data_IF_763698725796
#
_entry.id   IF_763698725796
#
_cell.length_a   1.000
_cell.length_b   1.000
_cell.length_c   1.000
_cell.angle_alpha   90.00
_cell.angle_beta   90.00
_cell.angle_gamma   90.00
#
_symmetry.space_group_name_H-M   'P 1'
#
loop_
_entity.id
_entity.type
_entity.pdbx_description
1 polymer ?
#
# COMPACT_ATOMS: atom_id res chain seq x y z
N UNK A 1 50.24 30.36 -0.89
CA UNK A 1 49.29 30.59 -1.87
C UNK A 1 48.97 28.99 -1.99
N UNK A 2 47.53 28.95 -1.37
CA UNK A 2 46.61 27.87 -1.68
C UNK A 2 45.09 27.97 -2.38
N UNK A 3 45.23 27.63 -3.80
CA UNK A 3 44.59 27.68 -5.06
C UNK A 3 43.34 27.36 -4.18
N UNK A 4 42.16 28.20 -4.11
CA UNK A 4 40.78 27.93 -4.07
C UNK A 4 40.24 27.53 -5.28
N UNK A 5 40.30 25.82 -5.14
CA UNK A 5 39.25 24.84 -6.52
C UNK A 5 38.10 25.47 -6.42
N UNK A 6 37.25 26.64 -7.31
CA UNK A 6 36.17 26.71 -7.41
C UNK A 6 35.49 25.67 -7.96
N UNK A 7 34.36 25.05 -6.71
CA UNK A 7 33.67 23.78 -7.76
C UNK A 7 32.90 24.72 -8.74
N UNK A 8 33.07 24.29 -9.64
CA UNK A 8 32.03 24.63 -10.96
C UNK A 8 30.23 24.52 -10.48
N UNK A 9 28.97 25.06 -10.89
CA UNK A 9 27.99 24.98 -10.67
C UNK A 9 27.44 23.74 -11.42
N UNK A 10 27.17 22.58 -11.09
CA UNK A 10 26.59 21.84 -11.64
C UNK A 10 25.95 22.35 -12.84
N UNK A 11 25.34 22.62 -14.11
CA UNK A 11 24.51 23.18 -15.39
C UNK A 11 23.22 21.94 -15.18
N UNK A 12 22.59 22.63 -14.18
CA UNK A 12 21.16 22.30 -13.64
C UNK A 12 20.56 23.14 -14.43
N UNK A 13 20.07 23.39 -15.87
CA UNK A 13 19.02 24.30 -16.39
C UNK A 13 18.13 22.89 -17.02
N UNK A 14 18.05 21.92 -16.50
CA UNK A 14 17.26 21.35 -16.61
C UNK A 14 15.55 21.18 -15.61
N UNK A 15 14.53 22.30 -15.99
CA UNK A 15 13.47 22.43 -15.37
C UNK A 15 12.92 20.78 -15.03
N UNK A 16 12.71 20.44 -13.34
CA UNK A 16 12.31 19.46 -13.37
C UNK A 16 10.71 18.98 -13.66
N UNK A 17 11.03 17.76 -14.66
CA UNK A 17 9.49 17.81 -15.32
C UNK A 17 8.23 17.92 -14.44
N UNK A 18 8.14 17.47 -12.79
CA UNK A 18 7.20 17.74 -12.18
C UNK A 18 6.28 19.48 -11.87
N UNK A 19 7.80 20.38 -12.84
CA UNK A 19 7.41 21.20 -12.70
C UNK A 19 6.57 21.94 -13.87
N UNK A 20 6.99 21.40 -15.00
CA UNK A 20 6.48 22.29 -16.15
C UNK A 20 6.11 21.15 -17.24
N UNK A 21 5.76 20.01 -16.78
CA UNK A 21 4.95 18.77 -17.62
C UNK A 21 3.29 19.34 -17.39
N UNK A 22 2.85 18.85 -18.18
CA UNK A 22 1.15 18.78 -18.05
C UNK A 22 0.50 18.00 -17.09
N UNK A 23 -0.14 17.92 -15.99
CA UNK A 23 -0.36 17.38 -15.39
C UNK A 23 -0.89 15.86 -15.33
N UNK A 24 -1.72 16.09 -16.28
CA UNK A 24 -2.80 14.50 -16.96
C UNK A 24 -1.62 13.65 -17.69
N UNK A 25 -0.22 14.11 -18.26
CA UNK A 25 0.62 13.29 -18.88
C UNK A 25 1.62 12.76 -17.59
N UNK A 26 1.64 13.71 -16.36
CA UNK A 26 2.31 13.50 -15.36
C UNK A 26 1.98 11.95 -14.22
N UNK A 27 0.28 12.30 -14.21
CA UNK A 27 -0.32 11.26 -13.54
C UNK A 27 -0.56 10.14 -14.53
N UNK A 28 -0.06 9.63 -15.77
CA UNK A 28 -0.28 8.63 -16.26
C UNK A 28 0.96 7.77 -16.31
N UNK A 29 1.94 9.16 -16.64
CA UNK A 29 3.38 8.67 -16.15
C UNK A 29 3.82 8.04 -15.26
N UNK A 30 3.02 8.43 -14.03
CA UNK A 30 3.35 7.79 -12.53
C UNK A 30 2.44 7.10 -12.19
N UNK A 31 1.12 6.75 -12.31
CA UNK A 31 -0.12 5.92 -12.01
C UNK A 31 0.43 4.70 -12.89
N UNK A 32 0.74 4.76 -14.25
CA UNK A 32 0.36 3.12 -14.86
C UNK A 32 1.41 2.64 -13.98
N UNK A 33 2.57 3.01 -14.05
CA UNK A 33 3.62 2.33 -13.55
C UNK A 33 3.28 1.72 -11.83
N UNK A 34 2.71 2.47 -10.75
CA UNK A 34 2.58 1.86 -9.62
C UNK A 34 1.22 1.35 -9.64
N UNK A 35 0.23 1.29 -10.58
CA UNK A 35 -0.98 0.24 -10.92
C UNK A 35 -0.11 -0.81 -11.35
N UNK A 36 0.46 -1.17 -12.48
CA UNK A 36 1.25 -2.36 -12.94
C UNK A 36 2.04 -2.96 -11.43
N UNK A 37 2.59 -2.40 -10.48
CA UNK A 37 3.58 -2.68 -9.45
C UNK A 37 2.20 -3.47 -8.90
N UNK A 38 0.99 -2.50 -8.11
CA UNK A 38 0.36 -2.86 -7.55
C UNK A 38 -0.61 -4.53 -7.59
N UNK A 39 -0.64 -4.55 -9.08
CA UNK A 39 -1.34 -5.95 -9.75
C UNK A 39 -0.63 -7.29 -9.45
N UNK A 40 0.63 -6.82 -9.86
CA UNK A 40 1.65 -7.53 -10.12
C UNK A 40 1.99 -8.26 -8.45
N UNK A 41 2.03 -7.60 -7.60
CA UNK A 41 2.15 -7.72 -6.53
C UNK A 41 1.02 -8.49 -5.52
N UNK A 42 0.00 -8.15 -6.34
CA UNK A 42 -1.40 -9.07 -6.08
C UNK A 42 -1.43 -10.43 -6.22
N UNK A 43 -0.94 -10.28 -7.55
CA UNK A 43 -1.33 -11.48 -8.41
C UNK A 43 -0.22 -12.34 -8.34
N UNK A 44 0.55 -12.02 -7.94
CA UNK A 44 2.20 -13.26 -7.64
C UNK A 44 1.71 -13.62 -5.79
N UNK A 45 0.96 -12.93 -5.31
CA UNK A 45 0.60 -13.25 -3.99
C UNK A 45 -0.36 -14.08 -3.79
N UNK A 46 -1.43 -14.33 -4.91
CA UNK A 46 -2.41 -15.03 -5.22
C UNK A 46 -1.74 -16.66 -5.64
N UNK A 47 -0.47 -16.26 -6.88
CA UNK A 47 0.01 -17.45 -7.38
C UNK A 47 0.56 -18.73 -6.49
N UNK A 48 1.13 -17.52 -5.75
CA UNK A 48 2.36 -18.09 -4.53
C UNK A 48 1.28 -19.39 -3.62
N UNK A 49 0.82 -18.99 -3.03
CA UNK A 49 -0.63 -19.36 -2.03
C UNK A 49 -1.28 -20.50 -2.92
N UNK A 50 -1.08 -20.74 -4.43
CA UNK A 50 -1.53 -21.74 -4.92
C UNK A 50 -0.57 -22.86 -5.04
N UNK A 51 0.18 -22.41 -4.87
CA UNK A 51 1.52 -23.29 -5.24
C UNK A 51 2.10 -23.99 -4.01
N UNK A 52 2.22 -23.05 -2.80
CA UNK A 52 2.26 -24.12 -1.86
C UNK A 52 0.90 -25.20 -1.24
N UNK A 53 -0.27 -24.18 -1.36
CA UNK A 53 -1.61 -25.47 -1.38
C UNK A 53 -1.47 -26.23 -2.66
N UNK A 54 -0.75 -26.28 -3.64
CA UNK A 54 -0.71 -27.52 -4.64
C UNK A 54 0.55 -28.68 -3.43
N UNK A 55 1.31 -28.02 -3.54
CA UNK A 55 2.85 -28.85 -3.20
C UNK A 55 2.79 -28.64 -1.75
N UNK A 56 2.42 -28.63 -0.60
CA UNK A 56 2.76 -28.79 0.48
C UNK A 56 1.05 -29.10 1.14
N UNK A 57 0.06 -28.72 0.59
CA UNK A 57 -1.35 -28.99 0.88
C UNK A 57 -1.64 -27.86 1.88
N UNK A 58 -2.84 -28.43 2.49
CA UNK A 58 -3.73 -27.97 3.78
C UNK A 58 -2.65 -26.67 4.65
N UNK A 59 -2.07 -27.62 5.14
CA UNK A 59 -0.85 -27.62 6.45
C UNK A 59 -0.41 -25.96 5.89
N UNK A 60 0.28 -26.64 4.91
CA UNK A 60 1.08 -25.24 4.35
C UNK A 60 0.19 -23.99 3.96
N UNK A 61 -0.56 -24.20 3.69
CA UNK A 61 -1.93 -22.59 3.45
C UNK A 61 -2.40 -21.96 4.75
N UNK A 62 -2.79 -22.87 6.01
CA UNK A 62 -2.75 -22.42 6.92
C UNK A 62 -1.35 -21.97 7.42
N UNK A 63 -0.10 -22.47 7.12
CA UNK A 63 0.77 -22.44 7.78
C UNK A 63 1.40 -20.97 7.39
N UNK A 64 1.45 -20.31 6.36
CA UNK A 64 1.38 -19.06 5.59
C UNK A 64 0.14 -18.07 6.28
N UNK A 65 -1.14 -18.60 6.49
CA UNK A 65 -2.25 -17.62 6.96
C UNK A 65 -1.55 -16.86 8.93
N UNK A 66 -0.97 -18.19 8.98
CA UNK A 66 -0.54 -17.84 10.85
C UNK A 66 0.69 -16.93 10.32
N UNK A 67 1.72 -17.18 9.92
CA UNK A 67 2.75 -16.27 9.53
C UNK A 67 1.93 -14.64 8.89
N UNK A 68 1.01 -14.75 8.00
CA UNK A 68 0.57 -12.86 7.46
C UNK A 68 0.53 -12.35 8.62
N UNK A 69 0.43 -12.22 10.04
CA UNK A 69 0.53 -10.91 10.45
C UNK A 69 2.06 -9.96 10.92
N UNK A 70 2.84 -11.26 10.65
CA UNK A 70 4.21 -10.37 10.36
C UNK A 70 4.47 -9.65 9.01
N UNK A 71 4.06 -10.44 8.24
CA UNK A 71 3.90 -9.77 6.64
C UNK A 71 2.95 -8.36 6.63
N UNK A 72 1.86 -8.28 7.93
CA UNK A 72 1.38 -6.85 7.30
C UNK A 72 2.45 -6.40 8.20
N UNK A 73 3.15 -6.43 9.32
CA UNK A 73 3.98 -5.30 10.16
C UNK A 73 5.01 -5.07 9.25
N UNK A 74 5.81 -5.82 8.38
CA UNK A 74 6.84 -5.48 7.25
C UNK A 74 6.02 -4.54 6.68
N UNK A 75 5.24 -4.49 5.69
CA UNK A 75 4.65 -4.01 4.99
C UNK A 75 4.11 -2.30 5.96
N UNK A 76 3.90 -2.59 7.02
CA UNK A 76 3.24 -1.17 7.70
C UNK A 76 4.27 -0.62 7.84
N UNK A 77 5.38 -1.10 8.89
CA UNK A 77 6.26 -0.61 8.79
C UNK A 77 7.34 0.31 7.56
N UNK A 78 7.53 -0.71 6.48
CA UNK A 78 7.83 -0.14 4.85
C UNK A 78 6.88 1.12 4.56
N UNK A 79 5.94 0.96 4.43
CA UNK A 79 4.76 2.44 4.07
C UNK A 79 5.38 3.21 4.90
N UNK A 80 5.36 3.32 6.07
CA UNK A 80 5.14 4.59 7.12
C UNK A 80 7.06 5.16 6.72
N UNK A 81 7.77 4.17 6.84
CA UNK A 81 8.95 4.78 6.58
C UNK A 81 9.35 5.31 5.22
N UNK A 82 9.07 4.67 4.25
CA UNK A 82 8.79 4.55 2.65
C UNK A 82 8.38 6.08 2.47
N UNK A 83 6.73 5.98 2.51
CA UNK A 83 5.99 7.32 2.22
C UNK A 83 6.60 8.57 2.83
N UNK A 84 6.44 8.61 4.40
CA UNK A 84 7.06 9.64 5.25
C UNK A 84 8.17 9.79 4.58
N UNK A 85 9.09 9.49 4.38
CA UNK A 85 10.71 9.78 3.57
C UNK A 85 10.45 10.62 2.28
N UNK A 86 9.50 9.63 1.74
CA UNK A 86 9.03 9.99 -0.03
C UNK A 86 8.33 11.55 -0.07
N UNK A 87 7.20 11.58 0.88
CA UNK A 87 6.72 13.01 1.16
C UNK A 87 7.50 13.91 1.74
N UNK A 88 8.38 13.78 2.47
CA UNK A 88 9.05 14.79 2.92
C UNK A 88 10.46 15.48 2.01
N UNK A 89 11.02 14.21 1.04
CA UNK A 89 11.98 14.53 -0.23
C UNK A 89 11.20 15.60 -1.06
N UNK A 90 10.05 15.00 -1.51
CA UNK A 90 9.39 15.54 -2.63
C UNK A 90 9.05 17.04 -2.30
N UNK A 91 8.90 17.31 -1.00
CA UNK A 91 8.13 18.45 -0.43
C UNK A 91 9.55 19.54 -0.12
N UNK A 92 10.92 19.29 0.18
CA UNK A 92 11.78 19.81 0.19
C UNK A 92 12.55 19.92 -1.22
N UNK A 93 12.56 19.36 -2.20
CA UNK A 93 12.77 19.35 -3.24
C UNK A 93 12.12 20.33 -4.00
N UNK A 94 10.74 20.49 -4.05
CA UNK A 94 9.97 21.08 -4.55
C UNK A 94 10.11 22.90 -4.25
N UNK A 95 10.67 22.99 -3.07
CA UNK A 95 11.16 23.57 -1.95
C UNK A 95 12.17 24.31 -2.58
N UNK A 96 12.96 23.68 -3.39
CA UNK A 96 14.47 24.05 -3.66
C UNK A 96 15.67 23.66 -2.51
N UNK A 97 14.70 23.11 -1.56
CA UNK A 97 15.98 22.91 -0.13
C UNK A 97 16.55 21.87 -0.51
N UNK A 98 17.12 21.56 -1.24
CA UNK A 98 18.16 20.23 -2.08
C UNK A 98 18.54 19.52 -0.70
N UNK A 99 19.46 20.29 0.22
CA UNK A 99 20.51 19.38 0.90
C UNK A 99 19.05 18.67 2.14
N UNK A 100 18.42 19.40 2.31
CA UNK A 100 17.13 18.61 3.26
C UNK A 100 16.84 17.57 2.56
N UNK A 101 16.27 17.49 1.52
CA UNK A 101 15.83 16.59 0.27
C UNK A 101 16.27 15.19 0.85
N UNK A 102 17.78 15.45 0.40
CA UNK A 102 18.98 14.58 0.93
C UNK A 102 19.07 13.79 2.17
N UNK A 103 18.87 14.93 3.39
CA UNK A 103 18.90 14.71 4.79
C UNK A 103 17.52 13.64 5.16
N UNK A 104 16.10 14.08 4.47
CA UNK A 104 15.03 13.09 4.82
C UNK A 104 15.15 11.52 4.18
N UNK A 105 16.21 11.75 2.79
CA UNK A 105 16.03 10.35 1.95
C UNK A 105 16.82 9.23 3.09
N UNK A 106 18.22 10.07 3.80
CA UNK A 106 18.98 8.86 4.21
C UNK A 106 18.76 8.44 5.69
N UNK A 107 17.92 9.81 6.33
CA UNK A 107 17.32 9.11 7.28
C UNK A 107 16.22 8.42 7.21
N UNK A 108 15.73 8.24 6.06
CA UNK A 108 14.23 7.25 6.11
C UNK A 108 15.23 5.44 5.57
N UNK A 109 16.65 5.44 4.53
CA UNK A 109 17.12 4.64 4.97
C UNK A 109 17.50 4.07 6.05
N UNK A 110 18.32 4.84 6.72
CA UNK A 110 18.78 4.21 8.08
C UNK A 110 17.78 3.20 9.08
N UNK A 111 16.40 4.10 8.86
CA UNK A 111 15.58 4.34 9.55
C UNK A 111 14.84 2.62 8.53
N UNK A 112 14.83 2.54 7.83
CA UNK A 112 14.09 1.37 7.19
C UNK A 112 15.25 0.12 7.34
N UNK A 113 16.65 0.38 7.75
CA UNK A 113 17.60 -0.60 7.60
C UNK A 113 17.36 -1.21 8.98
N UNK A 114 17.52 -0.64 10.19
CA UNK A 114 17.48 -0.45 11.52
C UNK A 114 15.66 -1.61 12.13
N UNK A 115 14.84 -1.01 11.45
CA UNK A 115 13.41 -1.26 11.56
C UNK A 115 13.34 -2.57 10.95
N UNK A 116 14.25 -2.99 10.00
CA UNK A 116 13.94 -4.27 8.98
C UNK A 116 15.08 -5.49 10.10
N UNK A 117 15.91 -4.94 10.35
CA UNK A 117 16.78 -6.02 11.07
C UNK A 117 16.62 -6.04 12.51
N UNK A 118 15.81 -5.01 13.43
CA UNK A 118 15.23 -5.26 14.38
C UNK A 118 14.07 -6.30 14.66
N UNK A 119 12.80 -5.95 13.63
CA UNK A 119 11.85 -6.98 12.95
C UNK A 119 12.41 -8.34 12.82
N UNK A 120 13.34 -8.54 12.27
CA UNK A 120 14.19 -9.77 11.82
C UNK A 120 14.83 -10.51 13.34
N UNK A 121 15.59 -9.92 14.20
CA UNK A 121 15.63 -10.25 15.34
C UNK A 121 14.78 -10.54 16.33
N UNK A 122 13.69 -9.62 16.51
CA UNK A 122 12.93 -9.73 17.34
C UNK A 122 11.91 -10.97 16.84
N UNK A 123 11.82 -11.39 15.54
CA UNK A 123 10.86 -12.41 15.21
C UNK A 123 11.52 -14.12 14.93
N UNK A 124 13.26 -13.87 15.27
CA UNK A 124 13.76 -15.22 15.19
C UNK A 124 13.99 -15.07 16.56
N UNK A 125 13.96 -13.93 17.56
CA UNK A 125 14.32 -14.38 18.93
C UNK A 125 13.01 -15.60 19.63
N UNK A 126 11.80 -14.67 19.24
CA UNK A 126 10.74 -14.70 19.74
C UNK A 126 9.74 -15.65 19.17
N UNK A 127 10.07 -16.17 17.92
CA UNK A 127 9.42 -17.01 17.11
C UNK A 127 8.47 -18.06 17.40
N UNK A 128 8.44 -18.74 17.93
CA UNK A 128 7.39 -19.93 18.63
C UNK A 128 6.22 -19.42 19.55
N UNK A 129 7.12 -18.57 20.23
CA UNK A 129 5.87 -17.92 20.98
C UNK A 129 4.90 -17.01 20.24
N UNK A 130 5.54 -16.03 19.20
CA UNK A 130 4.70 -15.39 18.32
C UNK A 130 3.96 -16.18 17.81
N UNK A 131 3.86 -17.50 17.32
CA UNK A 131 3.54 -18.02 16.24
C UNK A 131 2.24 -18.90 16.71
N UNK A 132 2.32 -19.02 18.17
CA UNK A 132 1.62 -19.98 18.78
C UNK A 132 0.61 -18.57 19.27
N UNK A 133 1.08 -17.35 19.49
CA UNK A 133 -0.30 -16.10 19.59
C UNK A 133 -1.03 -16.01 18.72
N UNK A 134 -0.62 -16.06 17.30
CA UNK A 134 -0.86 -16.18 16.43
C UNK A 134 -2.36 -17.19 15.57
N UNK A 135 -2.38 -18.02 17.02
CA UNK A 135 -3.00 -19.08 16.62
C UNK A 135 -2.62 -20.40 15.94
N UNK A 136 -0.90 -20.78 16.36
CA UNK A 136 -0.71 -21.79 15.19
C UNK A 136 -1.14 -22.93 16.20
N UNK A 137 -1.71 -24.04 15.60
CA UNK A 137 -2.12 -25.78 15.90
C UNK A 137 -0.68 -26.16 16.24
N UNK A 138 -0.61 -27.68 17.02
CA UNK A 138 0.47 -28.39 16.97
C UNK A 138 1.20 -28.95 15.42
N UNK A 139 -0.18 -29.51 14.70
CA UNK A 139 0.26 -29.60 13.02
C UNK A 139 0.45 -28.67 12.48
N UNK A 140 -0.08 -27.31 12.41
CA UNK A 140 1.07 -26.70 11.81
C UNK A 140 2.26 -25.79 12.19
N UNK A 141 2.28 -25.63 13.68
CA UNK A 141 3.66 -25.11 14.19
C UNK A 141 4.82 -25.73 13.13
N UNK A 142 5.02 -26.50 13.30
CA UNK A 142 6.34 -27.08 12.35
C UNK A 142 6.54 -26.12 10.99
N UNK A 143 5.60 -26.16 10.20
CA UNK A 143 5.41 -26.00 9.23
C UNK A 143 5.70 -24.01 9.28
N UNK A 144 4.28 -23.44 10.00
CA UNK A 144 4.87 -22.14 10.39
C UNK A 144 6.28 -21.55 10.69
N UNK A 145 7.13 -22.33 11.76
CA UNK A 145 7.62 -22.55 12.00
C UNK A 145 9.38 -22.26 11.12
N UNK A 146 9.21 -23.56 10.34
CA UNK A 146 10.63 -23.53 9.16
C UNK A 146 10.07 -22.45 7.63
N UNK A 147 8.71 -21.81 7.82
CA UNK A 147 8.44 -21.16 6.73
C UNK A 147 8.93 -19.71 7.19
N UNK A 148 8.46 -19.34 8.21
CA UNK A 148 8.98 -18.19 9.25
C UNK A 148 10.67 -18.00 9.20
N UNK A 149 10.98 -18.52 9.41
CA UNK A 149 12.54 -18.97 10.20
C UNK A 149 12.84 -18.44 8.80
N UNK A 150 12.96 -18.80 7.86
CA UNK A 150 13.40 -18.42 6.79
C UNK A 150 13.02 -16.99 6.26
N UNK A 151 11.82 -16.66 6.34
CA UNK A 151 11.08 -15.44 5.85
C UNK A 151 11.74 -14.57 6.20
N UNK A 152 12.17 -14.63 7.75
CA UNK A 152 12.43 -13.71 8.68
C UNK A 152 13.44 -12.66 8.03
N UNK A 153 14.34 -13.56 7.60
CA UNK A 153 15.83 -13.07 7.19
C UNK A 153 15.42 -12.19 5.66
N UNK A 154 14.42 -12.52 5.34
CA UNK A 154 13.99 -10.97 4.21
C UNK A 154 13.32 -9.70 4.49
N UNK A 155 13.00 -9.66 5.61
CA UNK A 155 12.47 -8.78 6.03
C UNK A 155 13.22 -7.25 6.24
N UNK A 156 14.33 -7.69 6.53
CA UNK A 156 14.96 -6.07 6.34
C UNK A 156 15.26 -5.62 4.63
N UNK A 157 15.53 -7.12 4.10
CA UNK A 157 15.52 -6.63 2.34
C UNK A 157 13.91 -6.07 1.62
N UNK A 158 12.72 -6.75 2.03
CA UNK A 158 11.65 -6.20 1.93
C UNK A 158 11.18 -4.98 2.19
N UNK A 159 11.71 -4.57 3.64
CA UNK A 159 11.51 -2.97 4.03
C UNK A 159 12.30 -2.30 3.23
N UNK A 160 13.34 -2.25 3.17
CA UNK A 160 14.26 -1.45 2.59
C UNK A 160 13.36 -1.43 0.60
N UNK A 161 13.43 -2.26 0.12
CA UNK A 161 13.22 -2.39 -1.07
C UNK A 161 11.83 -1.75 -1.13
N UNK A 162 10.63 -2.55 -0.64
CA UNK A 162 9.65 -1.25 -0.54
C UNK A 162 9.43 0.54 -0.48
N UNK A 163 10.50 0.56 0.75
CA UNK A 163 10.82 2.14 1.18
C UNK A 163 11.67 2.78 -0.47
N UNK A 164 12.77 2.35 -0.35
CA UNK A 164 13.53 2.63 -1.13
C UNK A 164 12.15 3.02 -2.71
N UNK A 165 11.62 2.13 -3.27
CA UNK A 165 10.41 2.11 -4.51
C UNK A 165 10.09 3.29 -4.23
N UNK A 166 9.88 4.22 -2.84
CA UNK A 166 8.87 5.46 -2.74
C UNK A 166 9.69 6.45 -3.40
N UNK A 167 11.14 6.59 -2.73
CA UNK A 167 12.25 7.21 -2.96
C UNK A 167 12.21 7.52 -4.23
N UNK A 168 12.49 6.02 -5.03
CA UNK A 168 13.09 6.40 -6.94
C UNK A 168 11.55 6.87 -7.21
N UNK A 169 10.20 6.52 -6.52
CA UNK A 169 9.25 7.26 -7.15
C UNK A 169 9.09 9.01 -7.11
N UNK A 170 9.32 8.88 -6.09
CA UNK A 170 9.93 10.82 -5.54
C UNK A 170 10.96 11.48 -6.10
N UNK A 171 11.76 10.46 -6.59
CA UNK A 171 12.77 11.30 -7.66
C UNK A 171 12.60 11.11 -8.94
N UNK A 172 11.64 11.32 -9.48
CA UNK A 172 10.42 10.86 -10.69
C UNK A 172 11.67 10.23 -11.88
N UNK A 173 11.32 8.94 -11.46
CA UNK A 173 11.79 7.11 -11.69
C UNK A 173 10.75 6.05 -11.53
N UNK A 174 9.19 6.71 -12.32
CA UNK A 174 8.17 5.65 -11.57
C UNK A 174 8.48 4.15 -12.38
N UNK A 175 8.99 4.11 -13.79
CA UNK A 175 9.36 3.24 -14.33
C UNK A 175 10.48 2.27 -13.70
N UNK A 176 11.18 2.86 -13.18
CA UNK A 176 12.16 1.90 -12.66
C UNK A 176 12.08 1.61 -10.63
N UNK A 177 11.40 2.65 -10.47
CA UNK A 177 10.58 1.77 -9.40
C UNK A 177 9.39 0.14 -9.46
N UNK A 178 8.85 0.37 -10.96
CA UNK A 178 8.07 -0.51 -11.45
C UNK A 178 9.13 -2.32 -11.62
N UNK A 179 9.98 -1.39 -12.11
CA UNK A 179 11.00 -2.82 -13.16
C UNK A 179 11.34 -3.20 -11.47
N UNK A 180 12.15 -2.78 -10.82
CA UNK A 180 11.93 -3.33 -9.29
C UNK A 180 11.25 -4.23 -8.96
N UNK A 181 10.42 -3.89 -8.89
CA UNK A 181 9.37 -4.99 -7.74
C UNK A 181 8.80 -5.85 -9.05
N UNK A 182 8.54 -5.87 -10.23
CA UNK A 182 8.57 -6.77 -11.56
C UNK A 182 9.31 -7.66 -11.52
N UNK A 183 10.62 -7.35 -11.28
CA UNK A 183 11.90 -8.24 -11.15
C UNK A 183 11.54 -9.38 -10.54
N UNK A 184 11.33 -8.80 -8.68
CA UNK A 184 11.73 -9.61 -7.38
C UNK A 184 10.40 -10.64 -7.99
N UNK A 185 8.86 -10.16 -8.17
CA UNK A 185 8.05 -10.92 -8.42
C UNK A 185 8.24 -12.32 -9.62
N UNK A 186 8.50 -11.79 -10.47
CA UNK A 186 8.75 -12.73 -11.65
C UNK A 186 9.83 -13.72 -11.17
N UNK A 187 10.95 -13.47 -10.41
CA UNK A 187 11.90 -14.21 -9.70
C UNK A 187 11.11 -15.44 -9.04
N UNK A 188 10.70 -14.75 -8.43
CA UNK A 188 9.73 -15.73 -7.20
C UNK A 188 8.89 -16.26 -7.84
N UNK A 189 8.27 -15.75 -8.76
CA UNK A 189 6.94 -17.04 -9.45
C UNK A 189 7.81 -17.79 -9.84
N UNK A 190 9.13 -17.60 -10.72
CA UNK A 190 9.33 -18.93 -11.47
C UNK A 190 10.01 -19.70 -10.57
N UNK A 191 10.97 -19.53 -9.21
CA UNK A 191 11.35 -20.23 -8.36
C UNK A 191 10.69 -21.42 -7.58
N UNK A 192 9.32 -20.65 -6.87
CA UNK A 192 8.24 -21.05 -6.31
C UNK A 192 8.25 -22.46 -7.05
N UNK A 193 7.68 -22.85 -8.44
CA UNK A 193 7.45 -23.83 -8.88
C UNK A 193 8.36 -24.88 -8.69
N UNK A 194 9.96 -24.74 -8.64
CA UNK A 194 11.38 -25.21 -9.67
C UNK A 194 11.21 -25.57 -7.50
N UNK A 195 11.71 -24.85 -6.80
CA UNK A 195 11.60 -25.47 -5.50
C UNK A 195 10.88 -26.68 -4.69
N UNK A 196 9.51 -26.02 -5.03
CA UNK A 196 8.25 -26.75 -4.14
C UNK A 196 8.41 -28.25 -5.11
N UNK A 197 8.20 -27.95 -5.90
CA UNK A 197 7.64 -29.33 -7.19
C UNK A 197 9.00 -29.90 -7.78
N UNK A 198 10.11 -29.15 -7.66
CA UNK A 198 11.34 -29.79 -9.02
C UNK A 198 12.34 -30.04 -7.90
N UNK A 199 12.52 -29.86 -6.46
CA UNK A 199 13.50 -29.92 -5.81
C UNK A 199 12.72 -30.97 -4.63
N UNK A 200 11.19 -30.65 -4.83
CA UNK A 200 10.69 -31.27 -3.09
C UNK A 200 10.58 -30.51 -2.15
N UNK A 201 11.41 -29.39 -2.02
CA UNK A 201 11.47 -28.40 -1.18
C UNK A 201 10.39 -27.70 0.46
N UNK A 202 9.12 -28.24 -0.61
CA UNK A 202 7.91 -27.90 0.23
C UNK A 202 7.86 -26.80 0.89
N UNK A 203 7.53 -26.01 2.21
CA UNK A 203 7.55 -24.99 2.93
C UNK A 203 8.93 -24.33 2.76
N UNK A 204 9.85 -24.73 2.72
CA UNK A 204 11.42 -24.24 2.55
C UNK A 204 11.54 -23.61 1.18
N UNK A 205 11.43 -24.69 0.09
CA UNK A 205 11.69 -24.11 -0.86
C UNK A 205 10.33 -22.45 -1.55
N UNK A 206 9.27 -22.69 -1.13
CA UNK A 206 8.47 -21.32 -1.17
C UNK A 206 8.97 -20.03 -0.13
N UNK A 207 9.38 -20.11 1.11
CA UNK A 207 10.08 -19.19 1.76
C UNK A 207 11.18 -18.72 0.82
N UNK A 208 12.12 -19.82 0.14
CA UNK A 208 13.65 -19.61 -0.21
C UNK A 208 13.34 -18.23 -1.34
N UNK A 209 12.51 -19.18 -2.24
CA UNK A 209 11.80 -18.22 -3.25
C UNK A 209 11.43 -16.81 -3.34
N UNK A 210 10.39 -16.87 -2.23
CA UNK A 210 10.26 -15.36 -1.82
C UNK A 210 11.37 -14.39 -1.20
N UNK A 211 12.41 -15.04 -0.10
CA UNK A 211 13.38 -14.27 -0.22
C UNK A 211 14.29 -13.93 -1.13
N UNK A 212 14.48 -14.95 -2.31
CA UNK A 212 15.36 -14.33 -3.21
C UNK A 212 14.90 -13.49 -4.11
N UNK A 213 13.39 -13.49 -4.19
CA UNK A 213 12.72 -12.68 -5.26
C UNK A 213 13.10 -11.09 -4.57
N UNK A 214 12.81 -11.05 -3.05
CA UNK A 214 13.01 -9.80 -2.07
C UNK A 214 14.50 -9.26 -2.30
N UNK A 215 15.54 -10.04 -2.11
CA UNK A 215 16.91 -9.80 -2.95
C UNK A 215 17.19 -8.98 -3.89
N UNK A 216 16.48 -10.22 -4.79
CA UNK A 216 16.61 -9.18 -6.14
C UNK A 216 16.07 -8.16 -6.30
N UNK A 217 14.84 -7.95 -6.29
CA UNK A 217 14.34 -6.40 -6.17
C UNK A 217 14.84 -5.48 -5.49
N UNK A 218 15.34 -5.98 -4.02
CA UNK A 218 16.06 -4.74 -3.06
C UNK A 218 17.38 -4.62 -3.94
N UNK A 219 18.32 -5.08 -4.45
CA UNK A 219 19.08 -5.12 -5.32
C UNK A 219 19.52 -4.21 -6.31
N UNK A 220 18.21 -4.37 -7.34
CA UNK A 220 17.81 -3.73 -8.70
C UNK A 220 17.66 -1.81 -7.78
N UNK A 221 16.84 -1.75 -6.51
CA UNK A 221 16.70 -0.59 -5.76
C UNK A 221 17.43 0.02 -5.30
N UNK A 222 18.64 -0.96 -4.71
CA UNK A 222 19.96 -0.43 -3.66
C UNK A 222 20.82 0.50 -5.47
N UNK A 223 20.62 -0.11 -6.38
CA UNK A 223 21.50 0.06 -7.69
C UNK A 223 21.20 1.59 -7.98
N UNK A 224 19.73 2.07 -7.80
CA UNK A 224 19.51 3.28 -8.09
C UNK A 224 20.02 4.54 -7.48
N UNK A 225 19.87 3.96 -6.04
CA UNK A 225 20.21 5.38 -5.11
C UNK A 225 21.51 5.76 -5.59
N UNK A 226 23.04 5.48 -6.01
CA UNK A 226 23.76 5.56 -6.62
C UNK A 226 23.78 6.47 -7.89
N UNK A 227 22.43 6.38 -8.44
CA UNK A 227 22.31 6.93 -9.72
C UNK A 227 21.11 8.02 -9.46
N UNK A 228 20.73 8.81 -8.70
CA UNK A 228 19.42 9.84 -8.27
C UNK A 228 19.44 10.98 -9.38
N UNK A 229 18.38 10.80 -10.07
CA UNK A 229 18.16 12.22 -10.34
C UNK A 229 18.30 13.13 -10.94
N UNK A 230 17.83 14.04 -9.38
CA UNK A 230 17.17 15.47 -9.03
C UNK A 230 18.77 15.74 -7.90
N UNK A 231 18.87 14.73 -7.21
CA UNK A 231 19.86 14.92 -6.39
C UNK A 231 21.49 13.83 -6.31
N UNK A 232 22.59 14.48 -5.48
CA UNK A 232 22.96 13.48 -4.92
C UNK A 232 23.35 13.03 -3.68
N UNK A 233 22.99 11.80 -3.29
CA UNK A 233 23.33 11.30 -1.93
C UNK A 233 24.77 10.79 -1.59
N UNK A 234 25.01 11.17 -0.20
CA UNK A 234 26.44 11.70 0.19
C UNK A 234 26.57 10.58 1.86
N UNK A 235 27.26 10.28 1.91
CA UNK A 235 27.41 9.28 2.81
C UNK A 235 27.11 10.44 4.43
N UNK A 236 27.44 11.53 4.37
CA UNK A 236 26.95 12.41 5.13
C UNK A 236 25.43 12.61 5.74
N UNK A 237 24.62 12.35 4.59
CA UNK A 237 23.42 12.55 4.77
C UNK A 237 22.80 11.10 5.74
N UNK A 238 23.42 10.20 5.86
CA UNK A 238 22.94 8.89 6.62
C UNK A 238 23.20 8.89 7.92
N UNK A 239 22.77 10.09 8.66
CA UNK A 239 22.11 10.47 9.67
C UNK A 239 20.78 10.41 10.60
N UNK A 240 21.13 9.54 11.58
CA UNK A 240 19.72 9.56 12.33
C UNK A 240 19.79 10.76 13.52
N UNK A 241 18.38 11.45 13.21
CA UNK A 241 18.27 12.86 13.63
C UNK A 241 16.58 12.40 14.09
N UNK A 242 16.28 13.15 15.81
CA UNK A 242 15.02 12.68 16.02
C UNK A 242 13.82 13.79 15.52
N UNK A 243 14.34 14.89 15.54
CA UNK A 243 13.00 15.56 14.33
C UNK A 243 12.73 14.74 12.69
N UNK A 244 13.96 14.42 12.16
CA UNK A 244 13.51 13.55 10.65
C UNK A 244 13.16 12.44 11.30
N UNK A 245 13.24 11.90 12.49
CA UNK A 245 12.44 11.03 11.90
C UNK A 245 10.76 11.03 13.05
N UNK A 246 10.79 11.80 13.46
CA UNK A 246 9.41 12.21 13.89
C UNK A 246 8.33 12.24 12.67
N UNK A 247 8.76 13.51 11.97
CA UNK A 247 8.64 13.80 10.85
C UNK A 247 8.23 12.77 9.33
N UNK A 248 9.28 11.52 9.40
CA UNK A 248 8.61 10.79 9.00
C UNK A 248 7.81 9.80 9.24
N UNK A 249 7.87 9.48 10.64
CA UNK A 249 6.94 8.68 10.92
C UNK A 249 5.53 9.48 10.90
N UNK A 250 5.34 11.18 10.87
CA UNK A 250 4.53 11.38 10.75
C UNK A 250 3.87 11.57 9.38
N UNK A 251 4.36 11.92 8.46
CA UNK A 251 3.86 11.78 7.75
C UNK A 251 3.27 10.33 6.59
N UNK A 252 3.90 9.42 7.39
CA UNK A 252 4.48 8.05 6.69
C UNK A 252 3.08 7.16 7.73
N UNK A 253 2.52 7.99 8.87
CA UNK A 253 1.45 7.31 9.60
C UNK A 253 0.26 6.96 9.34
N UNK A 254 -0.32 7.74 8.17
CA UNK A 254 -1.65 7.64 7.36
C UNK A 254 -1.64 5.96 6.74
N UNK A 255 -0.65 6.05 5.72
CA UNK A 255 0.12 4.70 5.25
C UNK A 255 -0.03 3.27 6.08
N UNK A 256 0.73 3.49 6.80
CA UNK A 256 1.64 2.47 7.92
C UNK A 256 0.05 1.82 9.08
N UNK A 257 -0.58 2.79 9.29
CA UNK A 257 -1.84 2.77 10.35
C UNK A 257 -2.95 1.55 9.61
N UNK A 258 -3.52 2.78 8.21
CA UNK A 258 -4.26 1.96 7.49
C UNK A 258 -4.17 0.54 7.26
N UNK A 259 -2.78 0.09 7.02
CA UNK A 259 -2.37 -1.50 6.74
C UNK A 259 -2.90 -2.23 7.54
N UNK A 260 -2.44 -1.45 9.72
CA UNK A 260 -2.44 -2.34 10.69
C UNK A 260 -4.51 -2.23 10.67
N UNK A 261 -4.97 -1.54 9.96
CA UNK A 261 -6.35 -1.34 10.70
C UNK A 261 -6.94 -1.90 9.85
N UNK A 262 -5.99 -2.22 8.60
CA UNK A 262 -7.55 -3.43 7.79
C UNK A 262 -6.97 -4.68 8.18
N UNK A 263 -6.17 -5.57 8.48
CA UNK A 263 -5.45 -6.28 8.89
C UNK A 263 -6.78 -6.57 10.26
N UNK A 264 -6.90 -5.60 11.12
CA UNK A 264 -7.94 -5.89 12.50
C UNK A 264 -9.12 -5.70 11.94
N UNK A 265 -9.64 -5.20 10.84
CA UNK A 265 -11.37 -5.37 10.31
C UNK A 265 -11.21 -6.62 9.92
N UNK A 266 -10.20 -7.30 8.98
CA UNK A 266 -10.15 -8.70 8.25
C UNK A 266 -10.84 -9.29 9.36
N UNK A 267 -9.69 -9.80 10.28
CA UNK A 267 -10.03 -10.67 11.61
C UNK A 267 -10.95 -10.61 12.33
N UNK A 268 -11.99 -9.02 12.32
CA UNK A 268 -13.18 -9.31 12.96
C UNK A 268 -14.51 -9.33 11.92
N UNK A 269 -13.72 -9.00 11.06
CA UNK A 269 -14.83 -9.16 10.13
C UNK A 269 -15.56 -10.95 10.11
N UNK A 270 -14.14 -12.00 9.38
CA UNK A 270 -14.07 -13.41 9.61
C UNK A 270 -14.88 -14.27 10.93
N UNK A 271 -14.23 -13.58 12.18
CA UNK A 271 -14.96 -13.95 12.95
C UNK A 271 -16.45 -14.07 13.25
N UNK A 272 -16.58 -12.65 12.65
CA UNK A 272 -18.28 -12.19 12.59
C UNK A 272 -19.15 -13.44 11.47
N UNK A 273 -18.03 -12.85 10.08
CA UNK A 273 -18.96 -13.88 9.39
C UNK A 273 -19.31 -15.38 9.82
N UNK A 274 -17.79 -16.08 10.59
CA UNK A 274 -18.21 -17.39 11.09
C UNK A 274 -19.37 -17.36 12.27
N UNK A 275 -19.39 -16.38 12.83
CA UNK A 275 -20.13 -16.84 14.14
C UNK A 275 -21.40 -16.71 13.68
N UNK A 276 -22.24 -16.00 13.27
CA UNK A 276 -23.40 -15.87 12.14
C UNK A 276 -24.04 -16.38 11.27
N UNK A 277 -22.81 -16.67 10.31
CA UNK A 277 -22.89 -17.71 8.99
C UNK A 277 -23.10 -18.92 10.14
N UNK A 278 -22.88 -19.64 11.07
CA UNK A 278 -23.05 -20.40 11.98
C UNK A 278 -24.92 -20.51 12.71
N UNK A 279 -25.22 -19.28 12.51
CA UNK A 279 -26.57 -19.57 12.92
C UNK A 279 -27.37 -18.81 12.15
N UNK A 280 -26.96 -19.21 10.55
CA UNK A 280 -27.92 -19.25 9.72
C UNK A 280 -28.07 -20.14 8.81
N UNK A 281 -29.28 -20.51 7.59
CA UNK A 281 -29.20 -21.20 7.16
C UNK A 281 -27.60 -21.74 6.49
N UNK A 282 -26.71 -21.12 5.63
CA UNK A 282 -25.74 -21.01 5.37
C UNK A 282 -24.58 -21.90 5.54
N UNK A 283 -24.39 -21.95 7.20
CA UNK A 283 -23.22 -22.21 8.11
C UNK A 283 -22.20 -21.39 8.21
N UNK A 284 -21.27 -21.90 8.69
CA UNK A 284 -19.62 -20.97 8.74
C UNK A 284 -19.20 -20.85 7.30
N UNK A 285 -19.01 -21.53 6.97
CA UNK A 285 -18.47 -21.96 6.00
C UNK A 285 -18.76 -21.07 4.48
N UNK A 286 -20.09 -21.11 4.09
CA UNK A 286 -20.30 -19.95 2.34
C UNK A 286 -19.72 -18.72 3.18
N UNK A 287 -19.89 -18.42 4.07
CA UNK A 287 -19.75 -16.53 3.99
C UNK A 287 -18.60 -16.40 4.31
N UNK A 288 -17.67 -17.70 4.92
CA UNK A 288 -16.10 -17.39 4.96
C UNK A 288 -15.60 -17.21 3.96
N UNK A 289 -16.22 -18.35 2.41
CA UNK A 289 -15.55 -18.75 1.31
C UNK A 289 -15.98 -17.34 0.31
N UNK A 290 -17.09 -17.22 0.65
CA UNK A 290 -17.51 -15.72 -0.13
C UNK A 290 -17.08 -14.89 0.20
N UNK A 291 -16.70 -14.22 1.59
CA UNK A 291 -15.94 -12.83 2.08
C UNK A 291 -14.18 -13.11 1.50
N UNK A 292 -13.71 -14.51 1.27
CA UNK A 292 -12.45 -14.82 0.65
C UNK A 292 -12.08 -13.96 -0.87
N UNK A 293 -13.36 -14.60 -1.55
CA UNK A 293 -13.34 -13.96 -2.86
C UNK A 293 -13.61 -13.06 -3.16
N UNK A 294 -14.71 -11.94 -2.46
CA UNK A 294 -14.66 -10.50 -2.53
C UNK A 294 -13.20 -9.72 -1.86
N UNK A 295 -12.70 -10.03 -0.72
CA UNK A 295 -11.46 -9.65 -0.66
C UNK A 295 -10.24 -9.91 -1.74
N UNK A 296 -10.07 -11.18 -2.45
CA UNK A 296 -9.30 -10.77 -3.73
C UNK A 296 -9.79 -9.97 -4.59
N UNK A 297 -11.09 -9.82 -4.88
CA UNK A 297 -11.34 -9.22 -5.82
C UNK A 297 -11.29 -7.92 -5.95
N UNK A 298 -11.82 -7.57 -4.73
CA UNK A 298 -11.16 -5.60 -4.20
C UNK A 298 -10.03 -5.63 -3.57
N UNK A 299 -9.00 -6.57 -3.68
CA UNK A 299 -7.76 -6.21 -3.45
C UNK A 299 -7.23 -5.80 -5.19
N UNK A 300 -7.48 -6.53 -5.91
CA UNK A 300 -7.39 -6.67 -7.60
C UNK A 300 -7.83 -4.77 -7.98
N UNK A 301 -9.55 -4.55 -7.82
CA UNK A 301 -9.59 -3.16 -7.70
C UNK A 301 -8.68 -2.37 -7.02
N UNK A 302 -8.54 -2.49 -5.60
CA UNK A 302 -8.10 -1.72 -5.27
C UNK A 302 -6.36 -1.49 -5.36
N UNK A 303 -5.91 -2.59 -6.09
CA UNK A 303 -4.33 -2.20 -6.83
C UNK A 303 -4.33 -0.74 -8.23
N UNK A 304 -5.40 -0.67 -8.46
CA UNK A 304 -5.82 0.50 -9.62
C UNK A 304 -5.92 1.54 -8.60
N UNK A 305 -6.86 2.06 -7.91
CA UNK A 305 -7.14 2.82 -7.25
C UNK A 305 -5.70 3.79 -6.12
N UNK A 306 -4.99 2.59 -5.57
CA UNK A 306 -4.10 2.68 -4.75
C UNK A 306 -2.95 2.94 -5.56
N UNK A 307 -2.82 2.64 -6.74
CA UNK A 307 -1.53 3.10 -7.51
C UNK A 307 -1.67 4.72 -8.78
N UNK A 308 -3.20 4.57 -8.86
CA UNK A 308 -2.92 6.28 -9.21
C UNK A 308 -2.48 7.16 -7.34
N UNK A 309 -3.17 6.50 -6.75
CA UNK A 309 -3.16 7.60 -5.02
C UNK A 309 -1.71 7.83 -5.07
N UNK A 310 -0.57 6.71 -4.75
CA UNK A 310 0.82 6.49 -4.73
C UNK A 310 1.41 7.43 -5.90
N UNK A 311 0.86 6.96 -7.48
CA UNK A 311 1.75 8.07 -8.58
C UNK A 311 1.33 9.23 -8.17
N UNK A 312 0.36 9.92 -7.82
CA UNK A 312 0.31 11.63 -7.48
C UNK A 312 0.93 11.75 -6.64
N UNK A 313 1.43 11.22 -5.53
CA UNK A 313 2.14 11.72 -4.40
C UNK A 313 3.38 12.67 -4.22
N UNK A 314 4.39 12.00 -5.51
CA UNK A 314 5.68 13.12 -5.55
C UNK A 314 5.14 14.11 -6.43
N UNK A 315 4.36 13.93 -7.50
CA UNK A 315 3.31 15.68 -8.07
C UNK A 315 3.00 16.43 -7.10
N UNK A 316 2.23 15.98 -6.42
CA UNK A 316 1.72 16.92 -5.49
C UNK A 316 2.66 17.37 -4.43
N UNK A 317 3.42 16.50 -3.44
CA UNK A 317 4.26 17.07 -2.71
C UNK A 317 5.34 17.76 -3.31
N UNK A 318 6.07 17.82 -4.23
CA UNK A 318 6.83 18.60 -4.94
C UNK A 318 6.49 20.14 -5.68
N UNK A 319 5.00 20.40 -6.22
CA UNK A 319 4.00 21.16 -6.71
C UNK A 319 3.72 22.15 -5.24
N UNK A 320 3.60 21.60 -4.20
CA UNK A 320 3.36 21.70 -2.56
C UNK A 320 4.48 22.77 -2.26
N UNK A 321 5.24 21.75 -2.30
CA UNK A 321 6.76 22.91 -1.75
C UNK A 321 7.28 24.12 -2.98
N UNK A 322 6.69 23.80 -4.09
CA UNK A 322 7.20 24.60 -5.07
C UNK A 322 6.37 25.94 -5.00
N UNK A 323 5.00 26.11 -3.64
CA UNK A 323 4.17 27.20 -4.08
C UNK A 323 3.14 27.02 -5.13
N UNK A 324 3.15 25.69 -5.93
CA UNK A 324 2.60 26.10 -7.50
C UNK A 324 1.02 25.26 -7.05
N UNK A 325 0.13 26.03 -6.00
CA UNK A 325 -0.72 25.56 -5.61
C UNK A 325 -2.25 24.85 -7.00
N UNK A 326 -2.07 25.78 -7.75
CA UNK A 326 -3.13 25.67 -8.95
C UNK A 326 -2.91 24.35 -9.21
N UNK A 327 -1.38 23.96 -9.86
CA UNK A 327 -1.05 22.62 -10.01
C UNK A 327 -1.31 21.19 -9.65
N UNK A 328 -1.53 21.54 -7.86
CA UNK A 328 -1.66 20.49 -6.83
C UNK A 328 -3.22 20.53 -6.93
N UNK A 329 -4.28 21.12 -6.93
CA UNK A 329 -5.02 21.56 -6.89
C UNK A 329 -5.83 20.62 -8.08
N UNK A 330 -5.30 20.53 -9.60
CA UNK A 330 -5.81 20.02 -11.03
C UNK A 330 -5.63 19.09 -10.52
N UNK A 331 -3.69 18.62 -10.31
CA UNK A 331 -3.62 17.05 -10.10
C UNK A 331 -4.62 16.09 -9.33
N UNK A 332 -4.68 16.76 -8.27
CA UNK A 332 -5.65 15.96 -6.99
C UNK A 332 -7.15 15.94 -7.99
N UNK A 333 -7.54 16.89 -8.41
CA UNK A 333 -8.89 16.62 -9.36
C UNK A 333 -9.23 15.54 -10.43
N UNK A 334 -8.41 16.05 -10.81
CA UNK A 334 -7.66 14.84 -12.18
C UNK A 334 -7.84 13.29 -11.60
N UNK A 335 -6.82 13.06 -10.69
CA UNK A 335 -6.39 11.94 -10.04
C UNK A 335 -7.66 11.49 -9.48
N UNK A 336 -8.47 12.15 -8.87
CA UNK A 336 -9.81 11.89 -8.22
C UNK A 336 -10.93 11.35 -9.11
N UNK A 337 -10.78 12.30 -10.70
CA UNK A 337 -11.76 12.09 -11.52
C UNK A 337 -11.17 10.45 -12.25
N UNK A 338 -10.18 10.25 -12.38
CA UNK A 338 -9.68 9.03 -13.20
C UNK A 338 -10.03 8.00 -12.07
N UNK A 339 -9.64 7.94 -10.62
CA UNK A 339 -10.18 6.68 -9.56
C UNK A 339 -11.80 6.79 -9.50
N UNK A 340 -12.78 7.72 -9.56
CA UNK A 340 -13.89 7.65 -10.26
C UNK A 340 -14.70 6.96 -11.26
N UNK A 341 -13.57 7.24 -12.32
CA UNK A 341 -14.01 6.49 -13.69
C UNK A 341 -13.49 5.10 -13.56
N UNK A 342 -12.74 4.52 -12.97
CA UNK A 342 -12.24 3.34 -13.23
C UNK A 342 -13.22 2.37 -11.97
N UNK A 343 -13.61 3.03 -10.87
CA UNK A 343 -14.40 2.46 -9.98
C UNK A 343 -15.90 2.36 -10.48
N UNK A 344 -16.15 3.32 -10.95
CA UNK A 344 -17.49 3.04 -11.98
C UNK A 344 -18.08 2.04 -12.86
N UNK A 345 -16.61 1.80 -13.59
CA UNK A 345 -16.20 0.72 -14.47
C UNK A 345 -16.44 -0.86 -13.51
N UNK A 346 -15.54 -0.37 -12.29
CA UNK A 346 -15.35 -1.73 -11.66
C UNK A 346 -16.97 -2.04 -11.02
N UNK A 347 -17.65 -0.96 -10.27
CA UNK A 347 -18.89 -1.06 -10.19
C UNK A 347 -19.65 -1.67 -11.05
N UNK A 348 -20.04 -1.16 -12.16
CA UNK A 348 -20.66 -1.96 -13.36
C UNK A 348 -20.13 -3.20 -13.60
N UNK A 349 -18.88 -3.71 -13.79
CA UNK A 349 -18.50 -5.05 -13.63
C UNK A 349 -19.23 -6.03 -12.48
N UNK A 350 -19.57 -5.58 -11.16
CA UNK A 350 -19.27 -6.09 -9.90
C UNK A 350 -21.14 -6.19 -10.36
N UNK A 351 -21.98 -5.29 -10.56
CA UNK A 351 -23.28 -5.74 -10.31
C UNK A 351 -23.60 -6.20 -11.84
N UNK A 352 -23.22 -6.28 -12.46
CA UNK A 352 -23.33 -6.97 -14.10
C UNK A 352 -23.10 -8.62 -14.15
N UNK A 353 -21.89 -8.94 -13.51
CA UNK A 353 -20.97 -9.92 -14.01
C UNK A 353 -20.81 -10.66 -12.55
N UNK A 354 -21.79 -10.35 -11.02
CA UNK A 354 -20.93 -10.65 -9.85
C UNK A 354 -21.25 -13.20 -10.02
N UNK A 355 -21.89 -13.36 -10.70
CA UNK A 355 -21.75 -15.14 -10.72
C UNK A 355 -20.74 -15.02 -11.91
N UNK A 356 -20.40 -14.82 -12.77
CA UNK A 356 -18.92 -14.99 -13.83
C UNK A 356 -18.34 -14.72 -12.88
N UNK A 357 -17.67 -13.27 -12.18
CA UNK A 357 -16.77 -13.16 -11.57
C UNK A 357 -16.53 -14.66 -10.20
N UNK A 358 -17.40 -14.47 -9.47
CA UNK A 358 -17.38 -15.81 -8.44
C UNK A 358 -16.61 -17.13 -9.00
N UNK A 359 -17.87 -17.49 -10.15
CA UNK A 359 -17.01 -18.54 -10.74
C UNK A 359 -15.48 -19.04 -11.33
N UNK A 360 -15.03 -18.13 -11.50
CA UNK A 360 -13.52 -17.78 -11.67
C UNK A 360 -12.95 -18.01 -10.29
N UNK A 361 -12.92 -17.69 -9.42
CA UNK A 361 -12.31 -18.32 -7.90
C UNK A 361 -12.91 -19.49 -7.10
N UNK A 362 -13.73 -20.19 -7.81
CA UNK A 362 -14.73 -20.74 -7.23
C UNK A 362 -15.90 -22.21 -7.60
N UNK A 363 -16.23 -22.94 -7.12
CA UNK A 363 -17.22 -23.74 -7.70
C UNK A 363 -17.65 -24.17 -6.44
N UNK A 364 -19.41 -24.25 -6.46
CA UNK A 364 -20.08 -24.45 -5.17
C UNK A 364 -21.62 -24.69 -5.30
N UNK A 365 -22.09 -25.33 -4.64
CA UNK A 365 -24.03 -25.66 -4.34
C UNK A 365 -24.85 -24.63 -4.87
N UNK A 366 -25.31 -24.57 -5.34
CA UNK A 366 -26.52 -23.65 -6.18
C UNK A 366 -26.98 -22.53 -4.71
N UNK A 367 -27.00 -23.08 -3.36
CA UNK A 367 -26.82 -22.11 -2.19
C UNK A 367 -25.70 -20.98 -1.81
N UNK A 368 -24.36 -21.06 -2.14
CA UNK A 368 -23.17 -21.12 -2.65
C UNK A 368 -23.36 -19.78 -3.29
N UNK A 369 -23.82 -19.98 -4.25
CA UNK A 369 -24.12 -18.66 -5.86
C UNK A 369 -25.11 -18.02 -4.95
N UNK A 370 -26.20 -18.15 -5.67
CA UNK A 370 -27.01 -17.00 -4.61
C UNK A 370 -26.28 -16.41 -3.31
N UNK A 371 -26.04 -16.84 -2.66
CA UNK A 371 -25.17 -16.11 -1.72
C UNK A 371 -24.16 -15.14 -1.55
N UNK A 372 -23.49 -15.30 -2.40
CA UNK A 372 -22.53 -14.95 -2.17
C UNK A 372 -22.78 -13.61 -3.97
N UNK A 373 -23.46 -14.14 -4.91
CA UNK A 373 -24.05 -13.08 -5.61
C UNK A 373 -24.90 -11.95 -4.85
N UNK A 374 -25.64 -12.37 -3.94
CA UNK A 374 -25.97 -11.30 -3.08
C UNK A 374 -25.34 -10.75 -2.28
N UNK A 375 -24.23 -10.96 -1.38
CA UNK A 375 -23.44 -10.42 -0.97
C UNK A 375 -22.47 -9.54 -1.57
N UNK A 376 -21.78 -10.41 -2.69
CA UNK A 376 -21.48 -9.30 -3.62
C UNK A 376 -21.88 -8.25 -4.25
N UNK A 377 -22.91 -8.30 -4.37
CA UNK A 377 -24.15 -7.12 -4.98
C UNK A 377 -24.50 -6.03 -4.17
N UNK A 378 -24.39 -6.34 -2.72
CA UNK A 378 -24.73 -5.75 -1.37
C UNK A 378 -23.26 -5.01 -0.76
N UNK A 379 -22.40 -6.07 -0.64
CA UNK A 379 -20.75 -5.22 0.06
C UNK A 379 -20.12 -4.53 -1.38
N UNK A 380 -20.40 -4.62 -1.93
CA UNK A 380 -19.84 -3.98 -3.80
C UNK A 380 -20.47 -2.96 -3.73
N UNK A 381 -21.66 -2.32 -3.26
CA UNK A 381 -22.54 -1.46 -4.08
C UNK A 381 -21.88 0.20 -3.99
N UNK A 382 -21.12 0.43 -3.29
CA UNK A 382 -20.61 1.65 -2.93
C UNK A 382 -18.89 1.84 -4.14
N UNK A 383 -18.77 0.65 -4.48
CA UNK A 383 -17.78 0.95 -5.26
C UNK A 383 -17.03 2.21 -5.93
N UNK A 384 -18.24 2.14 -6.54
CA UNK A 384 -18.35 4.04 -7.62
C UNK A 384 -17.65 4.85 -6.72
N UNK A 385 -17.59 5.17 -4.96
CA UNK A 385 -16.95 6.26 -4.30
C UNK A 385 -15.77 5.80 -3.56
N UNK A 386 -15.05 4.51 -4.01
CA UNK A 386 -14.13 3.50 -3.22
C UNK A 386 -12.50 4.54 -2.90
N UNK A 387 -13.24 4.83 -4.20
CA UNK A 387 -11.79 5.62 -4.41
C UNK A 387 -11.39 6.93 -4.02
N UNK A 388 -12.50 7.84 -3.92
CA UNK A 388 -12.33 8.76 -3.16
C UNK A 388 -11.44 8.57 -1.54
N UNK A 389 -11.52 7.56 -1.00
CA UNK A 389 -10.79 8.11 0.31
C UNK A 389 -9.28 7.69 0.37
N UNK A 390 -8.68 6.80 -0.53
CA UNK A 390 -6.91 6.43 -0.63
C UNK A 390 -6.69 7.71 -1.42
N UNK A 391 -7.07 8.04 -2.30
CA UNK A 391 -6.41 9.48 -3.53
C UNK A 391 -6.35 10.41 -2.31
N UNK A 392 -7.64 11.03 -1.36
CA UNK A 392 -7.71 11.96 -0.29
C UNK A 392 -6.75 11.80 0.86
N UNK A 393 -6.52 10.59 1.35
CA UNK A 393 -5.54 10.42 2.53
C UNK A 393 -4.24 10.48 1.92
N UNK A 394 -3.76 9.76 0.65
CA UNK A 394 -2.80 10.10 0.10
C UNK A 394 -2.41 11.91 -0.12
N UNK A 395 -3.25 12.54 -0.69
CA UNK A 395 -3.08 13.96 -1.26
C UNK A 395 -2.79 14.38 0.53
N UNK A 396 -3.41 14.65 1.99
CA UNK A 396 -3.16 15.37 2.85
C UNK A 396 -1.38 15.07 3.47
N UNK A 397 -1.46 13.62 3.17
CA UNK A 397 -0.17 13.40 3.79
C UNK A 397 0.82 14.37 3.14
N UNK A 398 0.64 14.26 0.87
CA UNK A 398 1.90 14.69 0.62
C UNK A 398 2.15 16.05 0.68
N UNK A 399 0.83 17.14 1.37
CA UNK A 399 0.80 18.13 1.24
C UNK A 399 1.75 18.67 2.82
N UNK A 400 1.97 17.86 3.42
CA UNK A 400 2.58 18.36 5.09
C UNK A 400 1.22 17.90 5.79
N UNK A 401 -0.02 17.58 5.74
CA UNK A 401 -1.59 17.83 6.46
C UNK A 401 -1.63 16.58 7.31
N UNK A 402 -0.23 15.82 8.10
CA UNK A 402 0.04 14.21 8.17
C UNK A 402 -0.93 13.62 9.05
N UNK A 403 -1.76 14.67 9.70
CA UNK A 403 -2.62 14.35 10.68
C UNK A 403 -4.02 14.32 10.12
N UNK A 404 -4.71 14.82 8.93
CA UNK A 404 -5.43 14.93 8.31
C UNK A 404 -5.58 13.58 7.62
N UNK A 405 -4.42 13.36 6.64
CA UNK A 405 -4.14 12.00 6.30
C UNK A 405 -4.23 11.00 7.18
N UNK A 406 -4.06 10.97 8.36
CA UNK A 406 -4.11 9.60 9.51
C UNK A 406 -5.20 9.49 9.47
N UNK A 407 -6.35 10.75 9.91
CA UNK A 407 -7.58 10.75 10.19
C UNK A 407 -8.42 9.94 8.65
N UNK A 408 -8.35 10.31 8.04
CA UNK A 408 -8.71 10.02 6.07
C UNK A 408 -8.61 8.97 6.29
N UNK A 409 -7.58 7.95 5.98
CA UNK A 409 -6.68 6.48 6.34
C UNK A 409 -7.46 6.03 6.93
N UNK A 410 -8.08 6.25 8.63
CA UNK A 410 -8.62 5.55 9.13
C UNK A 410 -9.90 5.64 9.23
N UNK A 411 -11.12 6.79 8.98
CA UNK A 411 -12.12 6.97 9.14
C UNK A 411 -13.08 5.71 8.67
N UNK A 412 -12.43 5.00 7.35
CA UNK A 412 -13.36 3.66 7.04
C UNK A 412 -13.21 2.53 7.97
N UNK A 413 -12.05 1.96 8.25
CA UNK A 413 -11.72 0.90 8.31
C UNK A 413 -12.39 0.92 10.29
N UNK A 414 -11.52 1.97 10.99
CA UNK A 414 -11.83 2.23 12.23
C UNK A 414 -13.06 2.84 13.08
N UNK A 415 -13.36 4.03 12.28
CA UNK A 415 -14.06 4.78 12.76
C UNK A 415 -15.34 4.13 11.96
N UNK A 416 -15.65 3.74 11.03
CA UNK A 416 -17.03 3.15 10.63
C UNK A 416 -17.17 1.75 10.10
N UNK A 417 -16.61 0.97 9.61
CA UNK A 417 -16.53 0.10 9.12
C UNK A 417 -16.40 -1.46 10.44
N UNK A 418 -15.44 -1.32 11.36
CA UNK A 418 -15.45 -1.85 12.58
C UNK A 418 -16.24 -1.63 13.50
N UNK A 419 -17.22 -0.97 14.04
CA UNK A 419 -18.27 -0.67 14.64
C UNK A 419 -19.49 -1.24 13.92
N UNK A 420 -19.63 -1.42 12.41
CA UNK A 420 -21.03 -1.80 12.06
C UNK A 420 -20.68 -3.25 11.66
N UNK A 421 -19.71 -3.60 11.46
CA UNK A 421 -19.61 -5.13 11.60
C UNK A 421 -20.10 -5.73 12.98
N UNK A 422 -19.53 -5.03 13.56
CA UNK A 422 -19.52 -5.84 15.28
C UNK A 422 -21.43 -5.46 15.24
N UNK A 423 -21.92 -3.85 15.29
CA UNK A 423 -23.30 -4.13 15.68
C UNK A 423 -24.33 -4.40 14.74
N UNK A 424 -24.00 -4.41 13.16
CA UNK A 424 -25.09 -4.55 12.53
C UNK A 424 -25.70 -5.87 12.19
N UNK A 425 -24.44 -6.65 12.79
CA UNK A 425 -25.16 -8.34 12.63
C UNK A 425 -25.97 -8.52 13.86
N UNK A 426 -26.00 -7.56 15.26
CA UNK A 426 -27.21 -7.86 16.32
C UNK A 426 -28.30 -7.72 15.84
N UNK A 427 -28.76 -7.14 14.77
CA UNK A 427 -29.72 -6.40 14.46
C UNK A 427 -30.73 -6.99 13.26
N UNK A 428 -29.70 -7.41 12.43
CA UNK A 428 -29.92 -8.23 11.05
C UNK A 428 -29.43 -9.31 10.73
N UNK A 429 -28.49 -10.06 11.78
CA UNK A 429 -28.20 -11.24 11.60
C UNK A 429 -26.96 -11.01 10.65
N UNK A 430 -26.77 -12.54 9.68
CA UNK A 430 -25.24 -12.19 8.62
C UNK A 430 -25.88 -10.78 7.48
N UNK A 431 -26.92 -11.17 7.29
CA UNK A 431 -27.53 -9.70 6.38
C UNK A 431 -26.98 -8.39 6.68
N UNK A 432 -26.08 -8.08 8.21
CA UNK A 432 -26.00 -6.97 8.96
C UNK A 432 -24.51 -6.90 8.58
N UNK A 433 -23.24 -7.78 8.26
CA UNK A 433 -22.25 -7.67 7.61
C UNK A 433 -22.27 -7.13 6.40
N UNK A 434 -22.94 -7.56 5.61
CA UNK A 434 -23.37 -6.98 4.11
C UNK A 434 -23.39 -5.49 4.08
N UNK A 435 -24.42 -4.73 4.77
CA UNK A 435 -24.85 -3.60 5.14
C UNK A 435 -23.60 -2.69 5.41
N UNK A 436 -22.64 -3.37 6.19
CA UNK A 436 -21.64 -2.77 6.81
C UNK A 436 -20.75 -1.97 6.09
N UNK A 437 -20.36 -2.42 4.75
CA UNK A 437 -19.49 -2.10 3.95
C UNK A 437 -19.77 -0.87 2.94
N UNK A 438 -20.88 -0.27 2.38
CA UNK A 438 -21.58 0.30 1.79
C UNK A 438 -21.67 1.90 2.68
N UNK A 439 -22.45 1.14 3.60
CA UNK A 439 -22.65 2.20 4.57
C UNK A 439 -21.36 2.94 5.12
N UNK A 440 -20.45 2.16 5.79
CA UNK A 440 -18.80 2.61 5.71
C UNK A 440 -18.62 3.63 5.05
N UNK A 441 -18.43 3.13 3.52
CA UNK A 441 -17.95 3.58 2.28
C UNK A 441 -18.53 5.34 1.95
N UNK A 442 -20.29 5.11 2.05
CA UNK A 442 -21.23 6.46 1.99
C UNK A 442 -20.38 7.36 3.11
N UNK A 443 -20.40 6.93 4.70
CA UNK A 443 -19.88 8.13 5.81
C UNK A 443 -18.91 8.47 5.02
N UNK A 444 -17.85 7.92 4.88
CA UNK A 444 -16.41 7.94 4.91
C UNK A 444 -16.06 9.41 3.33
N UNK A 445 -16.91 8.54 2.51
CA UNK A 445 -16.97 9.73 1.22
C UNK A 445 -17.72 11.20 2.03
N UNK A 446 -18.26 11.04 2.76
CA UNK A 446 -19.08 12.57 2.94
C UNK A 446 -18.11 13.29 3.66
N UNK A 447 -17.51 12.74 5.00
CA UNK A 447 -15.88 13.12 5.79
C UNK A 447 -14.86 13.61 4.66
N UNK A 448 -14.34 12.43 3.68
CA UNK A 448 -13.24 12.97 2.93
C UNK A 448 -14.05 14.48 2.06
N UNK A 449 -15.27 14.61 1.51
CA UNK A 449 -15.70 15.33 0.73
C UNK A 449 -15.71 16.59 1.62
N UNK A 450 -16.11 16.40 2.65
CA UNK A 450 -16.36 17.87 3.73
C UNK A 450 -14.35 18.57 3.74
N UNK A 451 -13.80 17.67 4.20
CA UNK A 451 -12.63 18.15 4.79
C UNK A 451 -11.92 18.47 2.90
N UNK A 452 -12.06 17.81 1.80
CA UNK A 452 -10.95 18.00 0.97
C UNK A 452 -12.32 19.35 0.13
N UNK A 453 -13.24 19.96 0.47
CA UNK A 453 -14.07 21.05 -0.04
C UNK A 453 -13.33 21.91 0.80
N UNK A 454 -12.89 22.06 2.17
CA UNK A 454 -12.40 23.05 2.94
C UNK A 454 -10.50 23.01 2.58
N UNK A 455 -10.08 22.22 1.64
CA UNK A 455 -8.42 22.51 1.57
C UNK A 455 -8.75 22.76 0.10
N UNK A 456 -9.59 22.23 -0.94
CA UNK A 456 -9.81 23.05 -1.95
C UNK A 456 -9.80 24.52 -1.77
N UNK A 457 -10.48 25.19 -0.77
CA UNK A 457 -11.09 26.49 -0.85
C UNK A 457 -9.63 27.44 -0.49
N UNK A 458 -8.77 26.65 0.49
CA UNK A 458 -7.47 27.47 1.06
C UNK A 458 -6.05 27.51 0.11
N UNK A 459 -6.01 26.25 -0.98
CA UNK A 459 -5.81 26.24 -1.85
C UNK A 459 -5.54 27.40 -2.92
N UNK A 460 -7.52 27.75 -3.15
CA UNK A 460 -7.67 28.77 -4.08
C UNK A 460 -7.39 29.90 -3.12
N UNK A 461 -7.14 29.93 -2.16
CA UNK A 461 -7.09 31.86 -1.72
C UNK A 461 -5.63 32.03 -1.76
N UNK A 462 -4.60 30.80 -1.45
CA UNK A 462 -3.11 30.55 -1.46
C UNK A 462 -2.91 30.98 -3.15
N UNK A 463 -3.52 30.84 -4.09
CA UNK A 463 -3.06 30.74 -5.18
C UNK A 463 -3.44 32.41 -5.79
N UNK A 464 -4.38 32.52 -5.07
CA UNK A 464 -4.67 34.39 -5.30
C UNK A 464 -3.99 35.22 -5.01
N UNK A 465 -3.75 35.12 -3.35
CA UNK A 465 -2.82 36.03 -2.48
C UNK A 465 -1.08 35.89 -3.63
N UNK A 466 -1.08 34.55 -4.08
CA UNK A 466 0.65 34.90 -4.95
C UNK A 466 0.03 35.48 -5.98
N UNK A 467 -0.85 35.61 -6.81
CA UNK A 467 -0.96 36.59 -7.97
C UNK A 467 -1.34 37.52 -7.90
N UNK A 468 -1.53 38.46 -6.44
CA UNK A 468 -1.50 39.31 -6.42
C UNK A 468 -0.14 39.82 -5.82
N UNK A 469 0.41 39.06 -4.89
CA UNK A 469 2.15 39.71 -4.57
C UNK A 469 2.73 39.83 -5.78
N UNK A 470 2.70 38.97 -6.78
CA UNK A 470 3.29 38.79 -8.45
C UNK A 470 3.08 39.89 -9.42
N UNK A 471 1.87 40.56 -8.79
CA UNK A 471 1.56 41.59 -9.46
C UNK A 471 1.68 43.26 -9.20
N UNK A 472 1.83 43.02 -7.54
CA UNK A 472 2.14 44.33 -6.91
C UNK A 472 4.05 44.41 -6.73
N UNK A 473 4.96 43.45 -7.28
CA UNK A 473 6.47 43.65 -7.57
C UNK A 473 6.35 43.57 -8.64
#
# INVERSE_FOLDING_TARGET
MREKTISRPVESDEVNPLRVEKESKLIVDFAVPCIISMLVTSLYNIVDQIFIGQGVGMLGNAATNIAFPLSIACTAISLLLGIGAASNFSLHLGAGEEKKAVEYAGTGLCLMAICGIALFLVTTLFLTPMLKFFGATPDVLPYAEEYTRITAIGFPFLIANTGISKLILADGSPRYSMTSMLAGAIVNTILDPLFIFGMNMGMRGAALATIIGQIVSFCISLRYLFHFKTVKLHKDCLRLSWDRTCKICSYGASAGFNQVAMAVVQIVMNNTLAHYGALSVYGSDIPLACAGIISKVNMIFMSFVIGISQGIQPIIGYNYGAKLYHRVKRTYLLALGTATVLSMIAFLCFQLFPRQIISVFGSGSEMYFQFSERYFRIYMFLTLINGIQPVTANFFSSIGKAQLGVFMSLTRQILFLLPLIVIFPLIFGIDGVMYAGPIADAATAIVCGFFTLRELRELRELTQLQKQQTAAA
#
